data_IF_861303978424
#
_entry.id   IF_861303978424
#
_cell.length_a   1.000
_cell.length_b   1.000
_cell.length_c   1.000
_cell.angle_alpha   90.00
_cell.angle_beta   90.00
_cell.angle_gamma   90.00
#
_symmetry.space_group_name_H-M   'P 1'
#
loop_
_entity.id
_entity.type
_entity.pdbx_description
1 polymer ?
#
# COMPACT_ATOMS: atom_id res chain seq x y z
N UNK A 1 4.92 -7.20 5.19
CA UNK A 1 3.79 -6.31 6.17
C UNK A 1 3.36 -5.47 4.73
N UNK A 2 4.39 -4.45 4.51
CA UNK A 2 4.17 -3.56 3.45
C UNK A 2 3.32 -3.71 1.86
N UNK A 3 3.70 -4.82 1.46
CA UNK A 3 2.94 -5.88 0.28
C UNK A 3 1.41 -6.16 0.77
N UNK A 4 1.24 -6.27 1.94
CA UNK A 4 -0.16 -6.81 2.68
C UNK A 4 -1.17 -5.30 2.39
N UNK A 5 -0.15 -4.50 2.78
CA UNK A 5 -0.81 -3.08 3.20
C UNK A 5 -1.36 -2.48 1.92
N UNK A 6 -0.46 -2.68 0.65
CA UNK A 6 -0.45 -2.54 -0.69
C UNK A 6 -1.73 -3.08 -1.40
N UNK A 7 -1.78 -4.40 -0.61
CA UNK A 7 -2.95 -5.42 -1.51
C UNK A 7 -4.42 -5.01 -0.81
N UNK A 8 -4.20 -4.21 0.56
CA UNK A 8 -5.59 -3.90 1.02
C UNK A 8 -6.33 -2.71 0.81
N UNK A 9 -5.18 -2.04 0.36
CA UNK A 9 -5.29 -0.21 0.19
C UNK A 9 -6.22 -0.48 -1.48
N UNK A 10 -5.41 -1.34 -2.65
CA UNK A 10 -5.83 -1.00 -3.59
C UNK A 10 -7.23 -1.73 -4.09
N UNK A 11 -7.65 -3.05 -3.17
CA UNK A 11 -8.95 -3.66 -3.00
C UNK A 11 -9.83 -2.76 -2.46
N UNK A 12 -9.77 -1.97 -1.43
CA UNK A 12 -10.10 -0.64 -0.41
C UNK A 12 -10.78 0.19 -2.06
N UNK A 13 -9.60 0.82 -2.40
CA UNK A 13 -9.86 1.71 -3.71
C UNK A 13 -10.93 1.54 -4.33
N UNK A 14 -10.64 0.38 -4.92
CA UNK A 14 -11.40 -0.34 -6.32
C UNK A 14 -12.96 -0.65 -5.62
N UNK A 15 -13.78 -0.44 -4.37
CA UNK A 15 -14.35 -1.27 -3.89
C UNK A 15 -15.53 -0.24 -3.12
N UNK A 16 -17.01 -0.17 -3.40
CA UNK A 16 -17.63 0.83 -2.67
C UNK A 16 -18.20 -0.36 -1.44
N UNK A 17 -18.86 -0.14 -0.27
CA UNK A 17 -18.72 -0.36 1.11
C UNK A 17 -20.37 -1.59 0.69
N UNK A 18 -20.35 -1.73 -0.50
CA UNK A 18 -21.87 -3.26 -0.70
C UNK A 18 -20.70 -4.21 -1.59
N UNK A 19 -19.67 -3.84 -2.07
CA UNK A 19 -18.59 -5.24 -2.64
C UNK A 19 -17.98 -5.94 -1.42
N UNK A 20 -17.86 -7.13 -2.22
CA UNK A 20 -17.08 -7.85 -1.68
C UNK A 20 -15.49 -7.89 -1.83
N UNK A 21 -14.64 -7.16 -0.79
CA UNK A 21 -13.16 -6.89 -0.80
C UNK A 21 -12.64 -8.66 -1.38
N UNK A 22 -11.52 -8.57 -1.81
CA UNK A 22 -10.53 -9.37 -2.46
C UNK A 22 -9.74 -10.04 -1.45
N UNK A 23 -9.22 -8.97 -0.64
CA UNK A 23 -8.32 -9.16 0.40
C UNK A 23 -8.79 -9.88 1.79
N UNK A 24 -9.12 -11.13 1.37
CA UNK A 24 -9.60 -11.89 2.68
C UNK A 24 -9.32 -13.42 2.79
N UNK A 25 -9.46 -14.31 3.78
CA UNK A 25 -9.05 -15.22 3.57
C UNK A 25 -10.39 -15.72 3.48
N UNK A 26 -10.48 -16.87 2.51
CA UNK A 26 -12.23 -17.68 2.77
C UNK A 26 -11.59 -18.72 3.08
N UNK A 27 -12.88 -19.15 3.94
CA UNK A 27 -12.43 -20.49 4.77
C UNK A 27 -13.14 -21.66 4.32
N UNK A 28 -12.88 -22.49 4.15
CA UNK A 28 -13.20 -23.84 3.15
C UNK A 28 -13.35 -23.96 1.70
N UNK A 29 -12.41 -22.68 1.07
CA UNK A 29 -12.41 -22.44 -0.04
C UNK A 29 -10.71 -21.81 -0.80
N UNK A 30 -10.43 -21.23 0.09
CA UNK A 30 -8.90 -20.98 -0.18
C UNK A 30 -7.72 -21.74 -0.17
N UNK A 31 -7.17 -22.46 -0.45
CA UNK A 31 -5.64 -22.79 -0.37
C UNK A 31 -4.78 -21.71 0.07
N UNK A 32 -3.40 -21.92 0.78
CA UNK A 32 -2.60 -20.96 0.68
C UNK A 32 -2.17 -20.75 -0.53
N UNK A 33 -2.21 -21.68 -1.41
CA UNK A 33 -1.65 -20.90 -3.20
C UNK A 33 -2.69 -20.02 -3.64
N UNK A 34 -4.04 -20.18 -3.35
CA UNK A 34 -5.09 -19.23 -4.19
C UNK A 34 -5.31 -17.91 -2.86
N UNK A 35 -4.88 -17.98 -1.98
CA UNK A 35 -4.87 -17.11 -1.25
C UNK A 35 -3.62 -15.95 -1.54
N UNK A 36 -2.33 -16.69 -1.84
CA UNK A 36 -0.65 -16.17 -2.02
C UNK A 36 -0.94 -15.47 -3.57
N UNK A 37 -1.87 -16.46 -4.37
CA UNK A 37 -1.96 -15.45 -6.25
C UNK A 37 -2.59 -14.54 -6.03
N UNK A 38 -3.70 -14.63 -5.19
CA UNK A 38 -4.73 -13.04 -4.85
C UNK A 38 -3.93 -12.09 -4.60
N UNK A 39 -3.34 -12.23 -3.97
CA UNK A 39 -2.62 -11.12 -2.86
C UNK A 39 -1.28 -10.46 -3.92
N UNK A 40 -0.70 -11.49 -4.59
CA UNK A 40 0.47 -11.45 -5.65
C UNK A 40 -0.03 -10.29 -6.77
N UNK A 41 -1.63 -10.63 -7.50
CA UNK A 41 -2.40 -10.22 -8.05
C UNK A 41 -2.86 -8.54 -7.75
N UNK A 42 -3.04 -8.90 -6.43
CA UNK A 42 -3.71 -7.31 -5.53
C UNK A 42 -2.53 -6.28 -4.86
N UNK A 43 -0.99 -7.22 -5.68
CA UNK A 43 -0.12 -6.26 -5.15
C UNK A 43 0.36 -5.47 -6.15
N UNK A 44 0.48 -6.51 -7.32
CA UNK A 44 1.05 -5.76 -8.87
C UNK A 44 0.64 -4.42 -9.27
N UNK A 45 -1.34 -4.66 -8.69
CA UNK A 45 -1.94 -3.46 -9.05
C UNK A 45 -1.58 -2.70 -8.39
N UNK A 46 -1.76 -2.61 -7.13
CA UNK A 46 -1.26 -1.67 -6.02
C UNK A 46 0.12 -0.86 -6.50
N UNK A 47 1.38 -1.56 -6.86
CA UNK A 47 2.48 -1.14 -7.05
C UNK A 47 2.18 -0.55 -8.31
N UNK A 48 1.49 -0.90 -9.41
CA UNK A 48 1.59 -0.10 -10.95
C UNK A 48 1.02 1.19 -10.49
N UNK A 49 -0.21 1.00 -9.61
CA UNK A 49 -1.01 2.40 -9.24
C UNK A 49 -0.43 3.21 -8.48
N UNK A 50 0.10 3.47 -7.02
CA UNK A 50 0.90 3.78 -6.60
C UNK A 50 2.70 4.04 -6.43
N UNK A 51 3.03 3.04 -6.86
CA UNK A 51 4.41 3.28 -7.07
C UNK A 51 4.79 3.20 -8.09
N UNK A 52 3.96 3.38 -9.49
CA UNK A 52 4.27 3.52 -11.18
C UNK A 52 5.54 2.56 -11.12
N UNK A 53 5.47 1.30 -10.18
CA UNK A 53 6.67 0.48 -10.70
C UNK A 53 6.34 -1.23 -11.59
N UNK A 54 6.28 -1.43 -12.42
CA UNK A 54 5.99 -3.04 -13.20
C UNK A 54 6.71 -3.89 -12.34
N UNK A 55 5.74 -5.09 -11.62
CA UNK A 55 5.96 -6.17 -11.07
C UNK A 55 5.38 -7.25 -12.11
N UNK A 56 6.60 -8.35 -12.05
CA UNK A 56 6.08 -9.24 -12.83
C UNK A 56 5.35 -10.14 -11.98
N UNK A 57 4.03 -10.65 -12.20
CA UNK A 57 2.54 -11.72 -12.14
C UNK A 57 2.65 -12.63 -13.03
N UNK A 58 3.08 -14.05 -12.41
CA UNK A 58 2.89 -14.98 -13.68
C UNK A 58 1.09 -15.47 -13.04
N UNK A 59 0.36 -15.18 -14.39
CA UNK A 59 -1.22 -15.70 -14.57
C UNK A 59 -1.97 -17.07 -14.38
N UNK A 60 -2.15 -17.77 -14.46
CA UNK A 60 -2.70 -18.76 -14.32
C UNK A 60 -2.74 -19.48 -15.54
N UNK A 61 -2.79 -18.44 -16.89
CA UNK A 61 -2.53 -18.69 -18.20
C UNK A 61 -1.52 -18.57 -19.09
N UNK A 62 -0.52 -18.33 -18.06
CA UNK A 62 1.17 -18.34 -18.33
C UNK A 62 1.54 -19.03 -19.21
N UNK A 63 1.70 -20.64 -18.43
CA UNK A 63 2.30 -21.45 -19.16
C UNK A 63 1.33 -21.82 -20.57
N UNK A 64 0.21 -21.36 -20.77
CA UNK A 64 -0.66 -22.25 -21.91
C UNK A 64 -0.21 -21.13 -22.82
N UNK A 65 -0.24 -19.76 -22.55
CA UNK A 65 0.12 -18.69 -23.74
C UNK A 65 1.61 -18.75 -23.97
N UNK A 66 2.39 -18.95 -23.52
CA UNK A 66 4.24 -19.69 -23.69
C UNK A 66 3.86 -20.92 -24.67
N UNK A 67 3.06 -22.08 -24.37
CA UNK A 67 2.97 -22.72 -25.44
C UNK A 67 2.11 -23.14 -26.62
N UNK A 68 1.61 -21.92 -26.93
CA UNK A 68 0.60 -21.87 -28.39
C UNK A 68 0.90 -22.30 -29.49
N UNK A 69 2.23 -22.01 -29.81
CA UNK A 69 2.46 -22.10 -30.71
C UNK A 69 2.77 -23.48 -30.90
N UNK A 70 2.70 -24.37 -30.14
CA UNK A 70 3.24 -26.05 -30.43
C UNK A 70 1.58 -26.77 -30.80
N UNK A 71 2.16 -27.84 -31.26
CA UNK A 71 1.73 -29.24 -31.39
C UNK A 71 0.52 -30.04 -30.27
N UNK A 72 -0.69 -30.37 -30.11
CA UNK A 72 -0.83 -30.38 -29.06
C UNK A 72 -1.06 -31.42 -27.93
N UNK A 73 0.03 -32.45 -28.81
CA UNK A 73 0.59 -33.71 -27.88
C UNK A 73 2.00 -33.17 -27.09
N UNK A 74 2.67 -32.53 -27.84
CA UNK A 74 3.54 -32.02 -27.15
C UNK A 74 3.16 -30.70 -26.17
N UNK A 75 2.13 -29.59 -25.97
CA UNK A 75 1.67 -28.85 -25.61
C UNK A 75 1.19 -29.44 -24.41
N UNK A 76 0.33 -30.62 -23.76
CA UNK A 76 -0.12 -31.01 -23.02
C UNK A 76 1.18 -31.91 -21.69
N UNK A 77 2.14 -32.44 -22.40
CA UNK A 77 3.62 -32.50 -21.76
C UNK A 77 4.34 -30.84 -21.30
N UNK A 78 4.74 -30.26 -22.32
CA UNK A 78 5.48 -29.07 -21.73
C UNK A 78 4.15 -28.08 -21.19
N UNK A 79 3.51 -28.05 -20.91
CA UNK A 79 2.35 -27.47 -19.59
C UNK A 79 2.49 -27.45 -18.27
N UNK A 80 2.51 -28.95 -18.58
CA UNK A 80 2.80 -29.70 -16.95
C UNK A 80 4.13 -29.48 -16.59
N UNK A 81 4.94 -29.80 -16.97
CA UNK A 81 6.59 -29.30 -16.61
C UNK A 81 6.55 -27.52 -16.48
N UNK A 82 5.93 -26.75 -17.09
CA UNK A 82 6.12 -25.41 -16.75
C UNK A 82 5.16 -25.39 -16.16
N UNK A 83 4.34 -25.51 -15.84
CA UNK A 83 3.26 -25.00 -14.27
C UNK A 83 3.68 -25.25 -13.39
N UNK A 84 4.47 -26.64 -13.04
CA UNK A 84 5.24 -27.22 -11.97
C UNK A 84 6.24 -26.10 -11.57
N UNK A 85 7.40 -25.86 -12.86
CA UNK A 85 8.47 -24.41 -12.77
C UNK A 85 7.88 -23.25 -12.39
N UNK A 86 6.58 -22.69 -13.13
CA UNK A 86 6.42 -21.50 -12.49
C UNK A 86 5.83 -21.31 -11.26
N UNK A 87 4.93 -22.65 -10.53
CA UNK A 87 4.64 -22.62 -9.29
C UNK A 87 5.78 -22.86 -8.37
N UNK A 88 6.88 -23.92 -8.33
CA UNK A 88 7.95 -22.92 -7.76
C UNK A 88 8.56 -21.85 -7.60
N UNK A 89 8.74 -21.39 -9.19
CA UNK A 89 9.26 -19.76 -9.16
C UNK A 89 8.30 -19.29 -8.33
N UNK A 90 7.07 -19.02 -8.63
CA UNK A 90 5.87 -18.28 -8.18
C UNK A 90 5.85 -18.40 -6.46
N UNK A 91 6.35 -18.87 -5.69
CA UNK A 91 5.45 -19.42 -4.30
C UNK A 91 6.69 -19.42 -3.63
N UNK A 92 7.60 -19.78 -4.18
CA UNK A 92 9.13 -20.38 -3.38
C UNK A 92 10.54 -19.65 -3.65
N UNK A 93 10.52 -18.99 -4.78
CA UNK A 93 11.69 -17.98 -4.95
C UNK A 93 11.65 -16.79 -4.70
N UNK A 94 10.38 -16.50 -5.63
CA UNK A 94 10.26 -14.62 -5.41
C UNK A 94 8.47 -14.31 -4.87
N UNK A 95 8.80 -14.73 -3.48
CA UNK A 95 7.56 -14.02 -2.33
C UNK A 95 7.72 -13.38 -1.58
N UNK A 96 7.33 -12.29 -2.30
CA UNK A 96 6.95 -10.74 -1.20
C UNK A 96 6.23 -11.03 -0.15
N UNK A 97 5.53 -12.18 -0.20
CA UNK A 97 4.30 -12.30 1.18
C UNK A 97 5.44 -13.68 2.23
N UNK A 98 6.79 -13.45 1.66
CA UNK A 98 7.65 -14.75 2.79
C UNK A 98 8.01 -13.76 3.91
N UNK A 99 7.20 -14.84 5.04
CA UNK A 99 7.70 -14.19 6.71
C UNK A 99 9.04 -15.26 6.78
N UNK A 100 9.71 -15.84 5.62
CA UNK A 100 10.47 -16.59 6.74
C UNK A 100 11.31 -16.85 5.15
N UNK A 101 12.24 -17.76 5.09
CA UNK A 101 12.92 -18.36 4.03
C UNK A 101 12.24 -19.47 3.34
N UNK A 102 11.68 -19.19 1.96
CA UNK A 102 10.81 -20.45 1.46
C UNK A 102 11.48 -20.77 0.67
N UNK A 103 11.95 -22.45 0.95
CA UNK A 103 12.64 -22.86 -0.20
C UNK A 103 12.04 -24.63 -0.24
N UNK A 104 11.29 -24.69 0.04
CA UNK A 104 10.65 -26.16 0.30
C UNK A 104 9.02 -25.75 0.86
N UNK A 105 8.44 -27.10 0.66
CA UNK A 105 6.60 -27.26 0.92
C UNK A 105 6.76 -27.22 2.25
N UNK A 106 7.40 -27.43 2.96
CA UNK A 106 7.07 -27.35 4.15
C UNK A 106 6.95 -25.71 5.16
N UNK A 107 8.07 -25.08 4.77
CA UNK A 107 8.13 -23.91 4.94
C UNK A 107 7.33 -23.23 4.41
N UNK A 108 6.74 -23.64 2.80
CA UNK A 108 5.54 -22.59 2.06
C UNK A 108 4.35 -22.81 3.28
N UNK A 109 4.19 -24.18 3.66
CA UNK A 109 2.76 -24.65 4.14
C UNK A 109 2.90 -23.72 5.69
N UNK A 110 4.36 -23.22 6.26
CA UNK A 110 4.16 -22.46 7.92
C UNK A 110 4.14 -21.13 7.43
N UNK A 111 4.60 -20.79 6.41
CA UNK A 111 4.63 -19.23 6.19
C UNK A 111 2.99 -19.08 5.47
N UNK A 112 2.12 -19.87 4.94
CA UNK A 112 0.97 -20.09 4.24
C UNK A 112 0.00 -19.58 5.93
N UNK A 113 0.51 -20.68 6.97
CA UNK A 113 -0.21 -20.22 7.90
C UNK A 113 -0.37 -18.53 9.15
N UNK A 114 1.00 -18.19 8.62
CA UNK A 114 1.25 -16.86 9.06
C UNK A 114 0.87 -15.94 8.41
N UNK A 115 0.75 -16.21 7.03
CA UNK A 115 -0.16 -15.53 6.17
C UNK A 115 -1.23 -15.25 5.79
N UNK A 116 -2.39 -16.38 5.96
CA UNK A 116 -3.61 -16.22 6.51
C UNK A 116 -4.05 -15.92 7.92
N UNK A 117 -3.40 -15.68 8.97
CA UNK A 117 -3.26 -15.14 10.39
C UNK A 117 -3.25 -13.55 10.34
N UNK A 118 -2.38 -13.44 9.25
CA UNK A 118 -1.70 -11.84 8.55
C UNK A 118 -3.29 -11.23 8.44
N UNK A 119 -3.93 -11.84 7.20
CA UNK A 119 -4.63 -11.76 6.44
C UNK A 119 -5.80 -11.30 7.38
N UNK A 120 -6.48 -12.10 8.21
CA UNK A 120 -7.63 -12.08 8.66
C UNK A 120 -7.39 -11.47 9.96
N UNK A 121 -6.29 -10.65 10.40
CA UNK A 121 -5.87 -9.45 11.49
C UNK A 121 -6.79 -8.19 10.47
N UNK A 122 -6.29 -8.38 9.36
CA UNK A 122 -6.84 -7.18 8.68
C UNK A 122 -7.37 -6.96 7.87
N UNK A 123 -8.59 -8.24 7.32
CA UNK A 123 -9.24 -8.24 6.54
C UNK A 123 -10.45 -7.12 7.37
N UNK A 124 -10.90 -7.95 8.24
CA UNK A 124 -12.14 -6.98 9.00
C UNK A 124 -12.23 -5.32 9.13
N UNK A 125 -11.15 -4.88 9.18
CA UNK A 125 -10.47 -3.58 8.96
C UNK A 125 -10.28 -2.79 7.95
N UNK A 126 -11.41 -1.79 7.94
CA UNK A 126 -11.03 -0.92 7.04
C UNK A 126 -10.18 0.30 7.15
N UNK A 127 -9.50 0.36 6.28
CA UNK A 127 -8.25 1.30 5.68
C UNK A 127 -8.76 2.91 4.91
N UNK A 128 -10.03 2.97 4.36
CA UNK A 128 -10.32 3.87 3.51
C UNK A 128 -11.84 4.38 4.37
N UNK A 129 -11.62 5.69 4.60
CA UNK A 129 -12.46 6.46 5.21
C UNK A 129 -12.88 5.79 6.44
N UNK A 130 -12.22 5.21 7.08
CA UNK A 130 -12.12 5.16 8.80
C UNK A 130 -11.72 6.59 9.49
N UNK A 131 -12.45 6.92 10.37
CA UNK A 131 -11.49 7.95 11.54
C UNK A 131 -10.28 7.70 11.90
N UNK A 132 -10.01 6.18 11.91
CA UNK A 132 -8.76 5.69 12.67
C UNK A 132 -7.96 5.46 11.51
N UNK A 133 -7.65 6.34 10.35
CA UNK A 133 -6.00 6.51 9.57
C UNK A 133 -5.08 6.34 10.23
N UNK A 134 -5.32 7.38 11.25
CA UNK A 134 -3.91 7.62 12.43
C UNK A 134 -3.68 6.51 13.05
N UNK A 135 -4.63 5.66 13.26
CA UNK A 135 -4.17 4.15 14.14
C UNK A 135 -3.18 3.33 13.63
N UNK A 136 -3.60 3.71 12.27
CA UNK A 136 -2.93 2.35 11.26
C UNK A 136 -1.35 3.30 10.74
N UNK A 137 -1.54 4.63 10.67
CA UNK A 137 -0.18 5.31 10.76
C UNK A 137 0.57 4.87 11.53
N UNK A 138 0.28 4.85 12.74
CA UNK A 138 0.73 4.61 14.22
C UNK A 138 1.50 3.00 14.21
N UNK A 139 0.30 2.26 13.57
CA UNK A 139 0.65 0.64 13.57
C UNK A 139 1.98 0.32 12.31
N UNK A 140 2.08 0.82 11.91
CA UNK A 140 2.79 1.36 10.56
C UNK A 140 4.24 1.58 10.73
N UNK A 141 3.93 2.52 11.92
CA UNK A 141 5.50 3.46 12.55
C UNK A 141 5.77 2.55 13.33
N UNK A 142 5.23 1.37 14.00
CA UNK A 142 5.56 0.57 14.89
C UNK A 142 5.96 -0.55 14.87
N UNK A 143 5.44 -1.00 13.31
CA UNK A 143 5.91 -1.68 12.30
C UNK A 143 7.33 -1.76 11.70
N UNK A 144 7.60 -0.94 11.53
CA UNK A 144 8.79 -0.35 10.62
C UNK A 144 9.63 -0.08 12.11
N UNK A 145 9.45 0.61 12.70
CA UNK A 145 10.25 0.90 13.81
C UNK A 145 11.16 -0.44 14.36
N UNK A 146 10.39 -1.40 14.54
CA UNK A 146 11.23 -2.90 15.26
C UNK A 146 11.62 -3.66 13.78
N UNK A 147 11.69 -3.27 13.11
CA UNK A 147 12.50 -3.78 11.90
C UNK A 147 13.31 -3.72 11.11
N UNK A 148 13.39 -1.80 11.17
CA UNK A 148 13.97 -1.10 9.98
C UNK A 148 15.17 -0.13 10.84
N UNK A 149 14.46 0.40 11.75
CA UNK A 149 15.36 1.69 12.54
C UNK A 149 16.72 1.15 12.82
N UNK A 150 17.40 -0.02 13.32
CA UNK A 150 18.31 -0.68 13.54
C UNK A 150 19.79 0.08 12.52
N UNK A 151 19.43 -0.41 10.93
CA UNK A 151 20.16 -0.56 10.54
C UNK A 151 20.44 0.85 9.42
N UNK A 152 19.46 2.40 9.79
CA UNK A 152 19.53 3.43 9.01
C UNK A 152 19.63 4.35 9.57
N UNK A 153 19.61 4.44 11.03
CA UNK A 153 19.33 5.71 11.44
C UNK A 153 18.19 6.71 11.14
N UNK A 154 17.10 6.07 10.53
CA UNK A 154 15.81 6.79 9.94
C UNK A 154 14.89 6.72 11.37
N UNK A 155 15.02 8.49 11.78
CA UNK A 155 13.74 8.77 12.76
C UNK A 155 12.66 9.53 12.18
N UNK A 156 11.79 8.85 12.35
CA UNK A 156 10.23 9.96 12.27
C UNK A 156 9.91 11.07 13.03
N UNK A 157 9.59 12.17 12.73
CA UNK A 157 9.08 13.27 13.79
C UNK A 157 7.53 12.47 14.39
N UNK A 158 7.69 12.30 15.65
CA UNK A 158 6.24 11.57 15.97
C UNK A 158 5.17 12.70 16.12
N UNK A 159 4.07 12.22 15.15
CA UNK A 159 2.32 13.29 14.91
C UNK A 159 2.42 14.08 16.29
N UNK A 160 2.04 13.89 17.26
CA UNK A 160 1.81 14.68 17.88
C UNK A 160 2.80 16.33 18.16
N UNK A 161 3.99 15.80 17.50
CA UNK A 161 5.23 17.31 17.26
C UNK A 161 4.70 18.04 16.39
N UNK A 162 4.81 16.90 15.52
CA UNK A 162 4.29 17.50 13.55
C UNK A 162 3.18 18.79 13.64
N UNK A 163 1.85 17.83 14.85
CA UNK A 163 0.69 18.61 14.29
C UNK A 163 1.06 19.66 15.70
N UNK A 164 1.21 19.85 16.66
CA UNK A 164 1.50 20.91 17.59
C UNK A 164 2.33 21.76 16.70
N UNK A 165 3.31 21.95 15.73
CA UNK A 165 3.75 22.88 14.68
C UNK A 165 2.98 23.17 14.17
N UNK A 166 2.22 22.70 13.28
CA UNK A 166 1.27 23.22 12.49
C UNK A 166 0.27 24.15 12.79
N UNK A 167 -0.34 23.28 14.47
CA UNK A 167 -1.40 24.34 15.04
C UNK A 167 -0.68 25.65 16.01
N UNK A 168 0.73 25.79 15.82
CA UNK A 168 1.23 27.19 16.14
C UNK A 168 1.44 27.85 15.19
N UNK A 169 1.28 27.92 13.45
CA UNK A 169 1.32 28.23 12.76
C UNK A 169 -0.49 28.75 12.45
N UNK A 170 -0.21 30.82 12.41
CA UNK A 170 -1.43 31.47 11.78
C UNK A 170 -2.35 31.38 10.90
N UNK A 171 -2.18 29.74 10.49
CA UNK A 171 -3.10 29.53 9.31
C UNK A 171 -4.08 30.14 8.48
N UNK A 172 -5.07 30.55 9.44
CA UNK A 172 -6.22 31.32 9.66
C UNK A 172 -5.99 33.04 8.70
N UNK A 173 -4.62 33.65 9.21
CA UNK A 173 -4.03 34.47 8.87
C UNK A 173 -3.88 34.68 7.50
N UNK A 174 -2.64 33.53 7.45
CA UNK A 174 -1.99 33.40 6.00
C UNK A 174 -3.31 33.30 5.01
N UNK A 175 -3.90 32.23 5.22
CA UNK A 175 -5.12 32.05 4.19
C UNK A 175 -6.01 33.26 4.04
N UNK A 176 -6.82 33.54 5.04
CA UNK A 176 -7.59 34.81 4.54
C UNK A 176 -7.19 36.12 3.84
N UNK A 177 -7.97 36.50 2.88
CA UNK A 177 -7.97 37.34 1.83
C UNK A 177 -8.99 38.28 1.90
N UNK A 178 -8.66 39.39 0.78
CA UNK A 178 -10.05 40.11 0.68
C UNK A 178 -11.28 39.25 -0.21
N UNK A 179 -10.69 38.29 -0.85
CA UNK A 179 -11.87 37.39 -1.89
C UNK A 179 -11.77 36.60 -1.45
N UNK A 180 -11.53 35.65 -0.50
CA UNK A 180 -11.67 34.59 0.41
C UNK A 180 -10.55 33.71 0.41
N UNK A 181 -10.21 32.56 0.43
CA UNK A 181 -9.41 31.74 0.66
C UNK A 181 -8.38 31.66 -0.68
N UNK A 182 -6.93 31.53 0.24
CA UNK A 182 -6.11 31.56 -0.28
C UNK A 182 -5.45 30.18 0.14
N UNK A 183 -5.17 29.02 -0.34
CA UNK A 183 -4.21 27.74 0.24
C UNK A 183 -2.44 28.44 0.26
N UNK A 184 -1.88 27.60 0.91
CA UNK A 184 -0.50 28.16 1.12
C UNK A 184 0.22 27.15 0.04
N UNK A 185 1.27 27.50 0.07
CA UNK A 185 2.48 26.64 -0.55
C UNK A 185 2.62 26.00 0.53
N UNK A 186 2.99 24.64 0.40
CA UNK A 186 3.82 24.07 1.53
C UNK A 186 4.76 23.24 0.97
N UNK A 187 6.16 23.51 1.51
CA UNK A 187 7.85 22.92 0.67
C UNK A 187 7.96 21.74 1.68
N UNK A 188 8.62 20.63 1.61
CA UNK A 188 9.19 20.15 2.62
C UNK A 188 10.12 19.39 1.80
N UNK A 189 11.50 19.99 1.68
CA UNK A 189 12.46 19.61 1.21
C UNK A 189 13.18 18.19 1.90
N UNK A 190 13.12 17.45 3.23
CA UNK A 190 13.16 16.52 4.03
C UNK A 190 11.84 15.75 4.27
N UNK A 191 11.20 14.93 3.65
CA UNK A 191 9.82 14.78 4.16
C UNK A 191 9.86 13.69 4.80
N UNK A 192 11.09 12.47 4.47
CA UNK A 192 10.66 11.25 4.91
C UNK A 192 9.39 10.44 4.74
N UNK A 193 8.88 10.26 5.27
CA UNK A 193 7.32 9.51 4.86
C UNK A 193 6.25 10.34 4.78
N UNK A 194 6.57 11.83 4.79
CA UNK A 194 5.73 12.81 4.41
C UNK A 194 4.69 12.83 5.69
N UNK A 195 5.32 12.68 7.18
CA UNK A 195 4.01 13.45 8.23
C UNK A 195 3.82 14.73 8.42
N UNK A 196 4.80 15.34 8.37
CA UNK A 196 4.62 16.83 8.00
C UNK A 196 3.91 17.31 6.87
N UNK A 197 3.80 16.60 5.90
CA UNK A 197 3.11 17.23 4.90
C UNK A 197 1.33 16.77 4.66
N UNK A 198 1.11 15.38 5.75
CA UNK A 198 -0.33 14.73 5.99
C UNK A 198 -0.58 15.99 7.35
N UNK A 199 0.01 15.96 8.01
CA UNK A 199 -0.68 16.54 9.70
C UNK A 199 -0.82 18.19 8.62
N UNK A 200 0.30 18.90 7.94
CA UNK A 200 -0.11 20.14 7.54
C UNK A 200 -2.03 20.15 6.28
N UNK A 201 -2.15 18.95 5.95
CA UNK A 201 -3.05 18.68 4.79
C UNK A 201 -4.22 18.78 6.11
N UNK A 202 -4.05 18.38 6.61
CA UNK A 202 -5.27 18.18 8.11
C UNK A 202 -5.34 19.86 8.56
N UNK A 203 -4.48 19.99 8.73
CA UNK A 203 -3.97 21.58 9.70
C UNK A 203 -4.60 22.42 8.93
N UNK A 204 -4.57 22.69 7.22
CA UNK A 204 -4.83 23.79 5.98
C UNK A 204 -6.25 23.50 5.99
N UNK A 205 -6.83 22.60 5.97
CA UNK A 205 -7.96 21.62 5.63
C UNK A 205 -8.99 22.29 6.96
N UNK A 206 -8.97 21.97 8.12
CA UNK A 206 -9.58 22.38 9.22
C UNK A 206 -9.53 24.13 9.49
N UNK A 207 -8.24 24.61 8.62
CA UNK A 207 -8.17 26.17 9.06
C UNK A 207 -9.53 26.50 7.73
N UNK A 208 -9.29 25.84 6.77
CA UNK A 208 -10.03 26.72 5.32
C UNK A 208 -11.68 26.22 6.02
N UNK A 209 -11.79 25.40 6.55
CA UNK A 209 -13.64 25.12 7.26
C UNK A 209 -13.51 26.23 8.20
N UNK A 210 -12.79 26.44 9.12
CA UNK A 210 -12.87 27.81 10.24
C UNK A 210 -13.49 28.86 9.27
N UNK A 211 -12.40 29.08 8.59
CA UNK A 211 -13.03 30.75 7.59
C UNK A 211 -14.29 30.66 6.82
N UNK A 212 -14.60 29.37 5.97
CA UNK A 212 -15.60 29.56 4.44
C UNK A 212 -17.03 28.41 5.39
N UNK A 213 -16.44 28.01 6.24
CA UNK A 213 -17.57 26.56 6.00
C UNK A 213 -17.20 25.22 4.91
N UNK A 214 -16.89 24.26 5.35
CA UNK A 214 -17.53 22.99 4.79
C UNK A 214 -16.72 23.20 3.19
N UNK A 215 -15.20 23.50 3.16
CA UNK A 215 -15.10 23.50 1.30
C UNK A 215 -13.71 22.86 1.50
N UNK A 216 -13.85 21.70 1.12
CA UNK A 216 -12.52 20.98 1.26
C UNK A 216 -11.23 21.77 0.02
N UNK A 217 -10.02 21.11 0.52
CA UNK A 217 -8.99 21.42 -0.55
C UNK A 217 -9.12 20.84 -1.59
N UNK A 218 -8.91 21.60 -2.87
CA UNK A 218 -9.21 20.31 -4.50
C UNK A 218 -7.84 19.65 -4.76
N UNK A 219 -8.01 18.64 -5.33
CA UNK A 219 -6.63 17.91 -5.22
C UNK A 219 -5.57 18.28 -6.01
N UNK A 220 -6.17 19.27 -6.87
CA UNK A 220 -5.07 20.22 -7.60
C UNK A 220 -4.35 21.10 -7.16
N UNK A 221 -5.26 21.87 -5.42
CA UNK A 221 -4.39 23.12 -4.83
C UNK A 221 -2.90 21.28 -3.80
N UNK A 222 -3.13 20.41 -3.81
CA UNK A 222 -2.68 19.55 -3.09
C UNK A 222 -1.34 19.27 -4.31
N UNK A 223 -1.76 18.90 -5.62
CA UNK A 223 -0.70 18.46 -6.23
C UNK A 223 0.18 19.54 -6.90
N UNK A 224 -0.21 20.74 -6.90
CA UNK A 224 0.59 22.02 -7.13
C UNK A 224 1.14 23.24 -6.05
N UNK A 225 0.73 22.75 -5.13
CA UNK A 225 1.22 23.89 -3.85
C UNK A 225 2.02 22.76 -2.77
N UNK A 226 1.23 21.56 -2.79
CA UNK A 226 1.99 20.08 -1.60
C UNK A 226 3.30 19.88 -2.49
N UNK A 227 4.84 20.77 -2.84
CA UNK A 227 6.25 20.48 -3.17
C UNK A 227 7.22 19.54 -2.36
N UNK A 228 7.30 18.10 -2.69
CA UNK A 228 7.67 17.04 -1.95
C UNK A 228 9.29 17.53 -3.21
N UNK A 229 10.65 17.95 -2.55
CA UNK A 229 11.85 17.40 -3.29
C UNK A 229 12.16 16.11 -3.38
N UNK A 230 11.81 15.20 -4.20
CA UNK A 230 12.36 13.66 -4.24
C UNK A 230 13.17 14.06 -4.52
N UNK A 231 14.25 13.35 -3.60
CA UNK A 231 15.68 13.42 -3.55
C UNK A 231 15.95 12.36 -4.77
N UNK A 232 17.22 13.22 -5.79
CA UNK A 232 17.77 12.41 -6.98
C UNK A 232 18.43 11.89 -6.22
N UNK A 233 18.31 10.62 -5.93
CA UNK A 233 19.74 9.65 -5.47
C UNK A 233 20.58 9.08 -7.03
N UNK A 234 21.10 9.95 -7.24
CA UNK A 234 22.26 9.44 -8.73
C UNK A 234 22.88 8.17 -8.41
#
# INVERSE_FOLDING_TARGET
MIALFICKLVDEIQKTDNDIVEFQYKVGTDTYETLQDRLQRLHKEGMEKFMREEIFYVSDDYAENLVKQYTKQKRVKMIEELRNTLRILKFYTNNDFAFKDVHNEELFYQNGKILVEMVQLFQDYRIIGSADVQMLGDLFEQLLNKGFKQNEGQFFTPTPITRFIWDSLPLGQIMSKANGIEYPKVIDYACGAGHFLTEGFEAVESSANAINGSTKPSVQWVEKKFLVLKRIID
#
